data_IF_666313883241
#
_entry.id   IF_666313883241
#
_cell.length_a   1.000
_cell.length_b   1.000
_cell.length_c   1.000
_cell.angle_alpha   90.00
_cell.angle_beta   90.00
_cell.angle_gamma   90.00
#
_symmetry.space_group_name_H-M   'P 1'
#
loop_
_entity.id
_entity.type
_entity.pdbx_description
1 polymer ?
#
# COMPACT_ATOMS: atom_id res chain seq x y z
N UNK A 1 18.70 -2.87 -34.34
CA UNK A 1 17.50 -3.10 -33.43
C UNK A 1 16.39 -3.09 -33.95
N UNK A 2 15.33 -4.33 -34.32
CA UNK A 2 13.48 -3.76 -34.91
C UNK A 2 13.07 -3.13 -34.16
N UNK A 3 12.70 -2.43 -34.64
CA UNK A 3 11.54 -1.71 -33.95
C UNK A 3 10.04 -1.53 -34.59
N UNK A 4 9.86 -2.21 -35.88
CA UNK A 4 8.64 -2.47 -36.25
C UNK A 4 7.19 -2.57 -35.69
N UNK A 5 7.80 -3.80 -34.84
CA UNK A 5 6.84 -4.10 -34.01
C UNK A 5 6.62 -2.96 -33.02
N UNK A 6 6.93 -1.72 -33.52
CA UNK A 6 6.24 -0.87 -31.91
C UNK A 6 4.86 0.11 -32.35
N UNK A 7 4.97 0.69 -33.66
CA UNK A 7 3.65 1.33 -33.97
C UNK A 7 2.58 0.30 -34.06
N UNK A 8 2.56 -1.36 -34.04
CA UNK A 8 1.14 -2.01 -33.89
C UNK A 8 1.02 -2.10 -32.66
N UNK A 9 1.92 -1.99 -31.76
CA UNK A 9 1.65 -2.09 -30.40
C UNK A 9 1.37 -0.64 -29.49
N UNK A 10 1.48 -0.06 -29.68
CA UNK A 10 1.00 1.65 -29.38
C UNK A 10 -0.44 1.84 -28.69
N UNK A 11 -1.30 1.13 -28.64
CA UNK A 11 -2.61 0.89 -27.97
C UNK A 11 -2.94 0.40 -26.97
N UNK A 12 -1.73 -1.18 -27.18
CA UNK A 12 -1.86 -2.26 -26.10
C UNK A 12 -1.21 -1.06 -24.88
N UNK A 13 0.22 -0.58 -25.28
CA UNK A 13 1.03 -0.05 -24.75
C UNK A 13 0.30 1.04 -23.86
N UNK A 14 -0.37 2.05 -25.04
CA UNK A 14 -0.93 3.11 -24.23
C UNK A 14 -2.27 2.39 -23.02
N UNK A 15 -2.67 1.50 -23.04
CA UNK A 15 -3.82 0.50 -22.32
C UNK A 15 -2.93 0.43 -21.30
N UNK A 16 -2.04 -0.21 -21.47
CA UNK A 16 -0.57 -0.83 -19.81
C UNK A 16 -0.51 0.55 -19.34
N UNK A 17 -0.19 1.54 -19.80
CA UNK A 17 0.24 3.29 -19.18
C UNK A 17 -0.50 3.15 -18.45
N UNK A 18 -2.08 3.58 -19.00
CA UNK A 18 -3.21 3.96 -18.24
C UNK A 18 -3.70 2.78 -16.97
N UNK A 19 -3.18 1.60 -16.73
CA UNK A 19 -3.70 0.94 -16.09
C UNK A 19 -2.52 1.06 -14.61
N UNK A 20 -1.25 1.38 -15.10
CA UNK A 20 -0.28 1.86 -14.21
C UNK A 20 -0.40 2.68 -13.61
N UNK A 21 -0.77 3.89 -14.35
CA UNK A 21 -1.15 5.20 -13.31
C UNK A 21 -2.20 5.18 -12.99
N UNK A 22 -3.04 4.32 -13.33
CA UNK A 22 -4.34 4.09 -12.61
C UNK A 22 -4.09 3.40 -10.96
N UNK A 23 -3.42 2.36 -10.91
CA UNK A 23 -2.68 1.99 -10.04
C UNK A 23 -1.84 2.54 -9.45
N UNK A 24 -0.94 3.28 -9.81
CA UNK A 24 -0.26 3.61 -8.79
C UNK A 24 -0.91 5.14 -8.04
N UNK A 25 -1.81 6.18 -8.91
CA UNK A 25 -2.62 7.04 -8.25
C UNK A 25 -3.36 6.78 -7.15
N UNK A 26 -4.18 5.13 -7.10
CA UNK A 26 -5.10 4.89 -6.37
C UNK A 26 -4.32 4.19 -5.00
N UNK A 27 -3.06 3.43 -5.68
CA UNK A 27 -2.17 2.82 -4.43
C UNK A 27 -1.56 3.80 -3.48
N UNK A 28 -1.08 4.81 -4.22
CA UNK A 28 -0.43 5.73 -3.57
C UNK A 28 -0.92 6.75 -2.66
N UNK A 29 -2.43 7.68 -3.24
CA UNK A 29 -3.32 7.76 -2.41
C UNK A 29 -4.17 7.26 -1.30
N UNK A 30 -4.07 6.10 -1.32
CA UNK A 30 -4.93 5.08 -0.10
C UNK A 30 -3.52 4.98 1.00
N UNK A 31 -2.36 4.37 0.56
CA UNK A 31 -1.29 4.79 0.99
C UNK A 31 -0.92 5.42 2.01
N UNK A 32 -0.87 7.05 1.47
CA UNK A 32 -0.89 7.83 2.24
C UNK A 32 -1.25 8.37 3.27
N UNK A 33 -2.85 7.97 2.81
CA UNK A 33 -3.97 7.98 3.91
C UNK A 33 -3.82 6.80 5.08
N UNK A 34 -3.46 5.73 4.65
CA UNK A 34 -2.92 4.66 5.78
C UNK A 34 -1.82 5.10 6.51
N UNK A 35 -0.59 5.20 5.84
CA UNK A 35 0.54 5.37 6.28
C UNK A 35 0.57 6.70 7.27
N UNK A 36 -0.43 8.22 6.81
CA UNK A 36 -0.79 8.95 7.95
C UNK A 36 -1.45 8.29 9.10
N UNK A 37 -2.52 7.89 8.85
CA UNK A 37 -2.86 7.13 10.20
C UNK A 37 -1.98 6.37 11.39
N UNK A 38 -1.66 5.56 10.62
CA UNK A 38 -0.50 4.71 11.36
C UNK A 38 0.70 5.00 12.08
N UNK A 39 1.28 6.14 11.33
CA UNK A 39 2.09 6.91 11.77
C UNK A 39 1.63 8.09 12.96
N UNK A 40 0.69 8.26 13.26
CA UNK A 40 -0.51 9.06 13.70
C UNK A 40 -0.22 8.26 15.45
N UNK A 41 -0.72 7.20 15.21
CA UNK A 41 -0.97 5.86 16.24
C UNK A 41 0.44 5.56 16.43
N UNK A 42 1.24 5.55 15.85
CA UNK A 42 2.84 4.87 16.21
C UNK A 42 3.62 6.15 17.25
N UNK A 43 2.79 7.30 17.23
CA UNK A 43 3.73 8.61 17.82
C UNK A 43 2.43 9.01 18.87
N UNK A 44 1.65 8.26 19.36
CA UNK A 44 0.36 7.75 20.55
C UNK A 44 1.32 7.83 21.76
N UNK A 45 1.02 8.22 22.48
CA UNK A 45 1.52 7.84 23.89
C UNK A 45 0.96 6.60 24.73
N UNK A 46 -0.21 6.24 24.18
CA UNK A 46 -0.64 4.71 24.01
C UNK A 46 -0.13 4.05 23.60
N UNK A 47 0.20 3.09 24.76
CA UNK A 47 1.25 1.38 24.07
C UNK A 47 0.54 0.99 23.17
N UNK A 48 -1.06 0.81 23.21
CA UNK A 48 -1.28 -0.50 22.51
C UNK A 48 -1.77 -0.10 20.86
N UNK A 49 -2.05 1.26 20.87
CA UNK A 49 -1.78 1.80 19.51
C UNK A 49 -0.68 1.90 18.75
N UNK A 50 0.28 2.39 19.72
CA UNK A 50 2.06 2.31 18.94
C UNK A 50 2.51 0.96 18.85
N UNK A 51 2.39 -0.10 19.47
CA UNK A 51 2.57 -1.43 19.42
C UNK A 51 1.97 -1.95 17.84
N UNK A 52 0.32 -1.89 18.32
CA UNK A 52 -0.06 -2.31 17.17
C UNK A 52 -0.17 -1.64 15.63
N UNK A 53 0.19 -0.20 15.19
CA UNK A 53 1.17 0.06 14.25
C UNK A 53 2.64 -0.40 14.05
N UNK A 54 3.09 -0.73 14.84
CA UNK A 54 4.11 -0.91 15.14
C UNK A 54 4.62 -2.03 14.30
N UNK A 55 3.63 -3.28 14.57
CA UNK A 55 3.65 -4.98 14.36
C UNK A 55 2.99 -4.73 12.56
N UNK A 56 1.90 -3.43 12.64
CA UNK A 56 1.64 -3.40 11.48
C UNK A 56 2.90 -3.41 10.28
N UNK A 57 3.66 -2.15 10.55
CA UNK A 57 4.27 -1.47 9.73
C UNK A 57 5.89 -2.57 9.38
N UNK A 58 6.15 -3.03 10.56
CA UNK A 58 7.32 -3.95 10.88
C UNK A 58 6.83 -5.58 10.31
N UNK A 59 5.56 -5.77 9.81
CA UNK A 59 5.07 -6.82 8.99
C UNK A 59 5.70 -6.66 7.72
N UNK A 60 4.68 -6.01 7.38
CA UNK A 60 4.46 -5.31 5.70
C UNK A 60 5.83 -5.15 5.33
N UNK A 61 6.97 -4.34 6.03
CA UNK A 61 8.11 -4.01 5.60
C UNK A 61 8.83 -5.40 5.63
N UNK A 62 9.05 -6.39 5.94
CA UNK A 62 9.76 -7.60 6.30
C UNK A 62 9.69 -8.60 4.97
N UNK A 63 8.19 -8.47 4.46
CA UNK A 63 7.78 -9.30 3.38
C UNK A 63 7.60 -8.56 1.86
N UNK A 64 7.95 -9.53 0.55
CA UNK A 64 7.96 -8.67 -0.48
C UNK A 64 6.64 -8.31 -1.29
N UNK A 65 6.30 -7.46 -1.48
CA UNK A 65 5.14 -7.42 -1.96
C UNK A 65 4.50 -8.15 -3.29
N UNK A 66 5.17 -8.84 -3.76
CA UNK A 66 4.71 -9.57 -4.75
C UNK A 66 4.21 -10.83 -4.10
N UNK A 67 4.61 -11.12 -2.52
CA UNK A 67 3.46 -11.98 -1.72
C UNK A 67 2.70 -11.01 -1.49
N UNK A 68 2.51 -10.24 -0.96
CA UNK A 68 0.83 -9.43 -0.85
C UNK A 68 -0.14 -9.69 -1.76
N UNK A 69 0.47 -9.38 -3.44
CA UNK A 69 -0.20 -9.49 -4.04
C UNK A 69 -0.40 -10.75 -4.14
N UNK A 70 0.22 -11.65 -4.29
CA UNK A 70 -0.55 -12.95 -4.44
C UNK A 70 -1.33 -13.50 -3.38
N UNK A 71 -1.32 -13.04 -2.09
CA UNK A 71 -2.19 -13.35 -1.03
C UNK A 71 -3.59 -12.59 -1.36
N UNK A 72 -3.39 -11.74 -2.02
CA UNK A 72 -5.09 -10.77 -1.71
C UNK A 72 -5.44 -11.22 -3.43
N UNK A 73 -4.88 -11.68 -3.90
CA UNK A 73 -5.22 -12.40 -5.33
C UNK A 73 -5.97 -13.96 -5.39
N UNK A 74 -4.90 -14.49 -4.51
CA UNK A 74 -5.10 -15.66 -4.61
C UNK A 74 -6.13 -16.35 -3.28
N UNK A 75 -5.32 -15.95 -1.77
CA UNK A 75 -5.69 -16.50 -0.49
C UNK A 75 -7.12 -16.04 0.09
N UNK A 76 -6.94 -14.41 -0.18
CA UNK A 76 -8.15 -13.82 0.21
C UNK A 76 -9.79 -14.55 -0.33
N UNK A 77 -9.86 -14.24 -1.54
CA UNK A 77 -11.03 -15.06 -2.41
C UNK A 77 -10.97 -16.42 -1.39
N UNK A 78 -9.98 -17.50 -1.33
CA UNK A 78 -10.00 -18.83 -0.85
C UNK A 78 -10.73 -18.73 0.27
N UNK A 79 -10.36 -17.67 1.79
CA UNK A 79 -10.72 -17.26 3.09
C UNK A 79 -11.97 -16.70 2.95
N UNK A 80 -12.28 -15.90 2.06
CA UNK A 80 -13.94 -15.32 2.06
C UNK A 80 -14.78 -16.59 1.27
N UNK A 81 -14.36 -17.63 0.75
CA UNK A 81 -15.65 -18.69 0.36
C UNK A 81 -15.59 -19.55 1.28
N UNK A 82 -14.48 -19.60 2.12
CA UNK A 82 -14.44 -20.66 3.60
C UNK A 82 -15.67 -19.87 4.42
N UNK A 83 -15.30 -18.35 4.67
CA UNK A 83 -16.68 -17.81 5.49
C UNK A 83 -17.90 -18.05 5.21
N UNK A 84 -18.02 -17.46 3.83
CA UNK A 84 -19.52 -16.97 3.22
C UNK A 84 -20.31 -18.04 2.65
N UNK A 85 -19.04 -19.61 2.06
CA UNK A 85 -19.98 -20.17 1.35
C UNK A 85 -20.04 -19.69 -0.11
N UNK A 86 -19.25 -18.64 -0.57
CA UNK A 86 -19.41 -18.47 -1.92
C UNK A 86 -18.12 -18.12 -2.40
N UNK A 87 -18.31 -18.26 -3.68
CA UNK A 87 -17.01 -18.09 -4.66
C UNK A 87 -17.14 -16.31 -4.98
N UNK A 88 -16.16 -15.74 -3.75
CA UNK A 88 -16.02 -13.99 -3.92
C UNK A 88 -15.18 -13.55 -4.57
N UNK A 89 -14.73 -13.48 -6.54
CA UNK A 89 -13.55 -13.52 -7.25
C UNK A 89 -13.72 -11.65 -7.06
N UNK A 90 -12.35 -11.24 -6.52
CA UNK A 90 -12.33 -9.58 -5.67
C UNK A 90 -11.80 -9.05 -7.00
N UNK A 91 -11.25 -9.90 -7.84
CA UNK A 91 -10.40 -9.66 -9.69
C UNK A 91 -8.78 -9.24 -9.21
N UNK A 92 -7.79 -9.43 -10.24
CA UNK A 92 -6.79 -8.94 -10.27
C UNK A 92 -6.37 -7.45 -10.13
N UNK A 93 -7.35 -6.48 -10.54
CA UNK A 93 -6.89 -5.13 -10.31
C UNK A 93 -7.17 -4.52 -8.86
N UNK A 94 -8.47 -5.08 -8.53
CA UNK A 94 -8.48 -4.66 -6.91
C UNK A 94 -7.26 -5.34 -6.29
N UNK A 95 -7.34 -6.72 -6.47
CA UNK A 95 -6.09 -7.28 -5.42
C UNK A 95 -5.26 -6.38 -5.24
N UNK A 96 -4.36 -5.96 -6.42
CA UNK A 96 -3.24 -5.06 -6.53
C UNK A 96 -3.42 -3.52 -6.02
N UNK A 97 -4.16 -3.08 -6.57
CA UNK A 97 -4.92 -2.01 -5.39
C UNK A 97 -4.63 -1.64 -4.21
N UNK A 98 -5.32 -2.98 -3.44
CA UNK A 98 -5.43 -3.21 -1.94
C UNK A 98 -4.36 -3.34 -1.38
N UNK A 99 -3.40 -4.37 -1.99
CA UNK A 99 -2.10 -5.06 -1.70
C UNK A 99 -0.89 -3.72 -2.15
N UNK A 100 -1.14 -3.15 -3.31
CA UNK A 100 -0.24 -1.51 -2.99
C UNK A 100 -0.82 -0.73 -1.75
N UNK A 101 -1.55 -0.12 -1.80
CA UNK A 101 -1.72 0.43 -1.15
C UNK A 101 -1.45 0.39 0.82
N UNK A 102 -1.82 -1.43 0.74
CA UNK A 102 -1.47 -2.00 2.32
C UNK A 102 -0.07 -1.74 2.77
N UNK A 103 1.01 -2.22 1.75
CA UNK A 103 2.10 -2.14 1.83
C UNK A 103 2.83 -0.96 1.75
N UNK A 104 2.66 0.08 0.81
CA UNK A 104 2.95 1.42 0.77
C UNK A 104 2.64 2.32 2.30
N UNK A 105 1.61 1.84 2.43
CA UNK A 105 1.35 2.52 3.53
C UNK A 105 2.19 2.50 5.01
N UNK A 106 2.98 1.45 4.75
CA UNK A 106 4.25 1.17 6.00
C UNK A 106 5.25 1.97 5.72
N UNK A 107 5.50 1.81 4.41
CA UNK A 107 6.63 3.04 4.17
C UNK A 107 6.54 4.33 4.67
N UNK A 108 5.00 5.14 3.68
CA UNK A 108 4.56 6.39 4.53
C UNK A 108 4.73 6.63 5.78
N UNK A 109 4.09 5.56 6.63
CA UNK A 109 4.20 5.81 7.84
C UNK A 109 5.27 6.04 8.71
N UNK A 110 6.66 5.14 7.98
CA UNK A 110 7.96 5.57 8.37
C UNK A 110 8.19 7.22 7.94
N UNK A 111 7.75 7.77 6.90
CA UNK A 111 8.32 9.01 6.06
C UNK A 111 7.79 9.97 6.84
N UNK A 112 6.28 9.54 7.19
CA UNK A 112 5.80 11.04 7.69
C UNK A 112 6.08 10.75 9.45
N UNK A 113 6.44 9.83 10.25
CA UNK A 113 7.02 9.37 11.36
C UNK A 113 8.48 10.38 11.57
N UNK A 114 8.98 10.05 10.56
CA UNK A 114 10.59 10.98 10.46
C UNK A 114 10.31 11.89 10.36
N UNK A 115 9.37 12.95 9.47
CA UNK A 115 9.21 13.87 9.52
C UNK A 115 8.23 14.78 10.42
N UNK A 116 7.36 13.65 11.15
CA UNK A 116 7.00 14.45 12.76
C UNK A 116 8.33 14.64 13.37
N UNK A 117 9.50 13.81 13.65
CA UNK A 117 10.39 13.66 14.53
C UNK A 117 11.61 14.75 14.19
N UNK A 118 11.26 14.86 13.02
CA UNK A 118 12.57 15.95 12.25
C UNK A 118 12.65 16.98 13.17
N UNK A 119 11.39 17.44 13.55
CA UNK A 119 11.66 18.76 14.29
C UNK A 119 11.97 19.43 15.59
N UNK A 120 12.67 20.17 15.58
CA UNK A 120 13.46 20.86 16.72
C UNK A 120 12.81 21.29 17.95
N UNK A 121 12.98 20.19 19.16
CA UNK A 121 12.03 20.41 20.43
C UNK A 121 11.63 21.62 20.41
N UNK A 122 12.58 22.62 20.54
CA UNK A 122 12.70 23.69 21.09
C UNK A 122 11.89 25.11 19.90
N UNK A 123 10.82 24.15 18.69
CA UNK A 123 10.18 25.04 18.38
C UNK A 123 8.61 24.20 18.70
N UNK A 124 8.66 23.43 19.12
CA UNK A 124 7.41 22.91 19.41
C UNK A 124 6.92 23.45 21.01
N UNK A 125 7.81 23.86 21.57
CA UNK A 125 7.49 24.97 22.82
C UNK A 125 7.18 26.27 22.71
N UNK A 126 7.74 26.46 21.25
CA UNK A 126 7.04 28.50 21.15
C UNK A 126 6.60 28.81 20.06
N UNK A 127 5.31 27.76 20.36
CA UNK A 127 3.74 27.63 19.62
C UNK A 127 2.85 27.67 20.65
#
# INVERSE_FOLDING_TARGET
MDFTGIVPAIPGLWNGMVMTLKLMAMGVVGGLVLGTLLALMRLSSNKLLANVAGAYVNYFRSIPLLLVITWFYLAVPFVLRWITGEDTPIGAFASCVVAFMMFEAAYFCEIVRAGVQSISKGQMGAA
#
